data_IF_892201830609
#
_entry.id   IF_892201830609
#
_cell.length_a   1.000
_cell.length_b   1.000
_cell.length_c   1.000
_cell.angle_alpha   90.00
_cell.angle_beta   90.00
_cell.angle_gamma   90.00
#
_symmetry.space_group_name_H-M   'P 1'
#
loop_
_entity.id
_entity.type
_entity.pdbx_description
1 polymer ?
#
# COMPACT_ATOMS: atom_id res chain seq x y z
N UNK A 1 -34.41 36.57 31.68
CA UNK A 1 -34.72 35.57 31.10
C UNK A 1 -33.79 35.67 29.89
N UNK A 2 -32.45 36.19 29.88
CA UNK A 2 -31.29 36.23 29.08
C UNK A 2 -30.21 35.36 29.20
N UNK A 3 -29.62 34.94 30.51
CA UNK A 3 -28.60 34.33 30.99
C UNK A 3 -28.91 33.01 30.23
N UNK A 4 -30.30 32.46 30.35
CA UNK A 4 -30.42 30.49 29.89
C UNK A 4 -29.64 30.55 28.39
N UNK A 5 -29.82 31.61 27.39
CA UNK A 5 -30.01 31.11 25.95
C UNK A 5 -28.39 31.02 25.78
N UNK A 6 -27.44 32.08 26.26
CA UNK A 6 -25.66 31.51 25.80
C UNK A 6 -25.06 30.30 26.52
N UNK A 7 -25.89 29.62 27.62
CA UNK A 7 -25.31 28.28 28.03
C UNK A 7 -25.70 27.26 26.57
N UNK A 8 -26.98 27.70 26.55
CA UNK A 8 -27.54 26.11 25.75
C UNK A 8 -26.21 26.57 24.28
N UNK A 9 -26.43 27.71 23.49
CA UNK A 9 -25.84 27.65 22.28
C UNK A 9 -24.09 27.34 22.71
N UNK A 10 -23.87 27.51 23.64
CA UNK A 10 -22.15 27.43 23.68
C UNK A 10 -21.99 25.57 23.89
N UNK A 11 -23.03 24.71 24.54
CA UNK A 11 -22.96 23.53 24.45
C UNK A 11 -23.21 22.53 23.20
N UNK A 12 -23.85 23.53 22.32
CA UNK A 12 -24.33 23.09 21.08
C UNK A 12 -23.09 23.26 20.15
N UNK A 13 -22.22 24.08 20.65
CA UNK A 13 -21.28 24.34 19.48
C UNK A 13 -20.02 23.30 20.12
N UNK A 14 -19.69 22.85 21.66
CA UNK A 14 -19.33 21.82 21.70
C UNK A 14 -19.29 20.96 21.12
N UNK A 15 -20.60 20.32 21.21
CA UNK A 15 -20.62 18.87 20.66
C UNK A 15 -20.27 19.18 19.00
N UNK A 16 -20.57 19.44 18.20
CA UNK A 16 -20.05 19.44 16.60
C UNK A 16 -18.77 19.01 16.32
N UNK A 17 -17.71 20.08 17.63
CA UNK A 17 -16.49 20.03 17.19
C UNK A 17 -15.90 18.64 17.66
N UNK A 18 -16.43 17.97 18.41
CA UNK A 18 -16.50 16.42 18.91
C UNK A 18 -17.18 15.06 17.80
N UNK A 19 -18.48 15.36 16.97
CA UNK A 19 -18.18 15.02 15.82
C UNK A 19 -18.25 15.22 14.49
N UNK A 20 -17.42 16.32 14.13
CA UNK A 20 -16.60 16.57 12.97
C UNK A 20 -14.98 16.31 12.35
N UNK A 21 -14.68 15.37 13.67
CA UNK A 21 -13.51 14.91 13.48
C UNK A 21 -13.49 13.23 12.57
N UNK A 22 -14.58 13.11 12.01
CA UNK A 22 -13.94 11.94 10.85
C UNK A 22 -12.80 12.57 10.49
N UNK A 23 -12.03 11.57 10.08
CA UNK A 23 -10.62 11.74 9.46
C UNK A 23 -11.12 12.20 7.70
N UNK A 24 -11.11 13.52 7.22
CA UNK A 24 -11.85 13.56 5.79
C UNK A 24 -10.80 12.64 4.95
N UNK A 25 -9.62 12.07 5.08
CA UNK A 25 -9.29 11.43 3.77
C UNK A 25 -9.06 9.72 4.33
N UNK A 26 -9.91 9.33 3.39
CA UNK A 26 -9.71 7.89 4.21
C UNK A 26 -8.65 7.57 2.71
N UNK A 27 -7.63 6.92 3.63
CA UNK A 27 -6.20 6.44 2.33
C UNK A 27 -6.28 5.54 1.48
N UNK A 28 -5.42 5.36 0.48
CA UNK A 28 -5.59 4.82 -0.09
C UNK A 28 -5.87 3.21 -0.74
N UNK A 29 -5.43 3.03 0.75
CA UNK A 29 -5.73 1.22 1.72
C UNK A 29 -6.04 1.02 2.45
N UNK A 30 -7.27 2.21 2.56
CA UNK A 30 -8.94 2.00 3.67
C UNK A 30 -9.41 0.78 3.24
N UNK A 31 -9.79 -0.16 4.18
CA UNK A 31 -10.43 -1.81 4.48
C UNK A 31 -9.72 -2.44 3.18
N UNK A 32 -8.53 -2.05 2.64
CA UNK A 32 -7.51 -3.41 2.42
C UNK A 32 -6.81 -4.22 2.97
N UNK A 33 -7.45 -5.30 3.36
CA UNK A 33 -7.24 -6.59 4.48
C UNK A 33 -6.60 -7.84 3.99
N UNK A 34 -7.18 -8.12 2.85
CA UNK A 34 -6.35 -9.44 2.18
C UNK A 34 -5.76 -9.46 0.69
N UNK A 35 -4.49 -9.54 0.72
CA UNK A 35 -3.69 -9.32 -0.60
C UNK A 35 -3.73 -10.44 -1.52
N UNK A 36 -3.34 -10.29 -2.47
CA UNK A 36 -2.82 -11.64 -3.40
C UNK A 36 -1.16 -10.57 -3.71
N UNK A 37 -0.35 -11.13 -3.15
CA UNK A 37 1.22 -11.44 -3.30
C UNK A 37 1.43 -11.99 -4.38
N UNK A 38 2.13 -10.70 -5.63
CA UNK A 38 2.79 -11.38 -6.55
C UNK A 38 4.49 -10.57 -6.39
N UNK A 39 5.74 -11.87 -6.34
CA UNK A 39 7.08 -10.88 -6.36
C UNK A 39 7.83 -11.72 -7.78
N UNK A 40 8.17 -10.37 -8.32
CA UNK A 40 9.04 -10.32 -9.90
C UNK A 40 10.42 -10.16 -9.20
N UNK A 41 11.03 -11.32 -10.02
CA UNK A 41 12.83 -10.95 -9.91
C UNK A 41 13.18 -10.99 -11.32
N UNK A 42 13.91 -10.31 -11.40
CA UNK A 42 14.53 -10.07 -12.94
C UNK A 42 15.72 -9.35 -13.12
N UNK A 43 16.71 -10.42 -13.32
CA UNK A 43 18.28 -10.17 -13.71
C UNK A 43 19.19 -10.06 -12.29
N UNK A 44 18.08 -10.43 -11.38
CA UNK A 44 18.71 -10.73 -9.81
C UNK A 44 18.60 -12.09 -9.87
N UNK A 45 18.43 -13.23 -9.95
CA UNK A 45 17.59 -14.65 -9.44
C UNK A 45 18.81 -15.21 -9.32
N UNK A 46 20.25 -15.38 -9.55
CA UNK A 46 21.11 -15.49 -8.95
C UNK A 46 21.92 -15.25 -7.69
N UNK A 47 21.19 -14.05 -7.11
CA UNK A 47 21.07 -13.28 -5.70
C UNK A 47 20.26 -13.46 -5.31
N UNK A 48 19.18 -13.43 -5.42
CA UNK A 48 17.86 -13.44 -4.36
C UNK A 48 16.94 -13.98 -5.13
N UNK A 49 16.02 -15.35 -4.69
CA UNK A 49 14.37 -15.86 -4.90
C UNK A 49 13.60 -15.28 -5.05
N UNK A 50 12.59 -14.97 -5.70
CA UNK A 50 11.12 -14.71 -5.56
C UNK A 50 10.33 -15.55 -4.94
N UNK A 51 10.93 -17.11 -4.88
CA UNK A 51 10.08 -17.65 -3.93
C UNK A 51 10.48 -17.39 -2.47
N UNK A 52 11.53 -17.35 -1.87
CA UNK A 52 11.78 -17.01 -0.74
C UNK A 52 11.59 -15.51 -0.36
N UNK A 53 12.29 -14.53 -1.52
CA UNK A 53 11.09 -13.68 -0.88
C UNK A 53 9.30 -13.69 -0.76
N UNK A 54 8.53 -13.84 -1.90
CA UNK A 54 6.94 -14.17 -1.43
C UNK A 54 7.03 -14.82 -0.12
N UNK A 55 7.88 -16.08 0.22
CA UNK A 55 7.65 -16.09 1.83
C UNK A 55 8.11 -15.63 2.39
N UNK A 56 9.16 -14.34 2.47
CA UNK A 56 9.28 -13.96 3.79
C UNK A 56 8.10 -12.71 3.92
N UNK A 57 8.16 -12.45 2.61
CA UNK A 57 6.76 -11.21 2.82
C UNK A 57 5.42 -11.72 3.45
N UNK A 58 5.07 -12.86 3.18
CA UNK A 58 4.04 -13.14 3.79
C UNK A 58 4.06 -13.64 5.25
N UNK A 59 4.89 -13.84 5.37
CA UNK A 59 5.43 -14.19 7.08
C UNK A 59 5.33 -12.62 7.76
N UNK A 60 6.25 -12.11 7.36
CA UNK A 60 5.36 -10.64 7.91
C UNK A 60 4.48 -10.23 8.00
N UNK A 61 4.20 -9.67 6.60
CA UNK A 61 2.29 -9.60 6.52
C UNK A 61 1.45 -10.35 8.03
N UNK A 62 1.71 -11.74 8.02
CA UNK A 62 0.85 -12.19 9.25
C UNK A 62 1.37 -11.85 10.65
N UNK A 63 2.96 -11.69 10.94
CA UNK A 63 2.79 -11.01 12.09
C UNK A 63 2.07 -9.64 12.45
N UNK A 64 2.08 -9.05 11.24
CA UNK A 64 1.01 -7.59 11.39
C UNK A 64 -0.56 -8.21 11.38
N UNK A 65 -0.96 -9.52 11.39
CA UNK A 65 -2.17 -9.79 10.95
C UNK A 65 -3.03 -9.12 9.96
N UNK A 66 -1.97 -8.78 8.58
CA UNK A 66 -2.70 -8.48 7.50
C UNK A 66 -2.69 -9.79 6.56
N UNK A 67 -3.89 -10.19 6.14
CA UNK A 67 -4.01 -11.66 5.15
C UNK A 67 -3.74 -11.52 4.00
N UNK A 68 -3.20 -12.55 3.84
CA UNK A 68 -2.96 -12.57 2.10
C UNK A 68 -3.70 -13.97 1.84
N UNK A 69 -4.09 -14.29 0.72
CA UNK A 69 -4.53 -15.15 -0.18
C UNK A 69 -4.67 -15.35 -1.48
N UNK A 70 -4.53 -16.64 -2.14
CA UNK A 70 -4.32 -17.24 -3.27
C UNK A 70 -4.94 -17.11 -4.48
N UNK A 71 -6.56 -17.25 -3.29
CA UNK A 71 -7.58 -17.52 -4.10
C UNK A 71 -8.63 -15.81 -4.87
N UNK A 72 -8.19 -14.99 -4.49
CA UNK A 72 -8.51 -13.64 -4.92
C UNK A 72 -7.18 -12.96 -5.93
N UNK A 73 -7.61 -12.39 -6.62
CA UNK A 73 -6.69 -11.83 -7.42
C UNK A 73 -6.05 -10.17 -7.02
N UNK A 74 -7.03 -9.49 -6.69
CA UNK A 74 -7.03 -8.23 -6.26
C UNK A 74 -7.50 -8.10 -4.50
N UNK A 75 -7.34 -7.33 -3.85
CA UNK A 75 -6.38 -6.25 -4.22
C UNK A 75 -4.61 -7.00 -4.17
N UNK A 76 -3.86 -6.57 -5.19
CA UNK A 76 -2.74 -7.56 -5.53
C UNK A 76 -1.20 -6.70 -4.94
N UNK A 77 -0.76 -6.84 -4.21
CA UNK A 77 0.77 -6.65 -3.46
C UNK A 77 1.45 -7.52 -4.39
N UNK A 78 2.24 -6.32 -5.02
CA UNK A 78 3.42 -6.54 -6.19
C UNK A 78 4.74 -6.21 -5.42
N UNK A 79 5.30 -6.80 -5.28
CA UNK A 79 7.06 -6.91 -5.26
C UNK A 79 7.85 -7.12 -6.26
N UNK A 80 8.51 -5.80 -6.67
CA UNK A 80 9.64 -6.11 -7.78
C UNK A 80 11.21 -5.70 -7.72
N UNK A 81 11.90 -6.36 -7.76
CA UNK A 81 13.05 -6.22 -7.90
C UNK A 81 14.02 -6.48 -9.47
N UNK A 82 14.09 -5.48 -10.31
CA UNK A 82 14.73 -5.54 -11.07
C UNK A 82 16.53 -5.33 -11.12
N UNK A 83 17.62 -5.95 -11.73
CA UNK A 83 18.53 -5.67 -11.91
C UNK A 83 19.67 -5.84 -13.18
N UNK A 84 19.72 -5.08 -13.35
CA UNK A 84 20.86 -4.83 -14.51
C UNK A 84 22.31 -5.17 -14.26
N UNK A 85 22.90 -5.97 -14.80
CA UNK A 85 24.63 -5.69 -14.22
C UNK A 85 25.54 -4.62 -15.37
N UNK A 86 26.26 -3.98 -15.14
CA UNK A 86 27.18 -2.91 -16.22
C UNK A 86 28.40 -3.44 -17.19
N UNK A 87 28.69 -3.34 -17.90
CA UNK A 87 29.74 -4.08 -18.63
C UNK A 87 30.61 -2.88 -18.06
N UNK A 88 30.74 -1.57 -18.10
CA UNK A 88 31.97 -0.90 -17.85
C UNK A 88 32.08 -0.54 -16.44
N UNK A 89 31.04 -0.72 -15.81
CA UNK A 89 31.87 -0.76 -14.00
C UNK A 89 31.34 -1.82 -13.96
N UNK A 90 32.60 -2.28 -13.03
CA UNK A 90 31.92 -3.89 -11.92
C UNK A 90 31.40 -3.26 -10.92
N UNK A 91 29.28 -3.99 -11.24
CA UNK A 91 28.69 -4.08 -10.27
C UNK A 91 27.37 -3.67 -11.19
N UNK A 92 25.99 -4.60 -10.43
CA UNK A 92 24.64 -3.95 -10.74
C UNK A 92 24.00 -3.15 -9.85
N UNK A 93 23.03 -2.23 -10.98
CA UNK A 93 22.35 -1.71 -10.61
C UNK A 93 20.75 -1.82 -10.75
N UNK A 94 20.15 -1.88 -9.40
CA UNK A 94 18.86 -2.29 -9.24
C UNK A 94 17.41 -1.59 -9.02
N UNK A 95 16.49 -1.86 -8.88
CA UNK A 95 15.45 -1.37 -8.69
C UNK A 95 14.49 -2.20 -7.54
N UNK A 96 14.23 -1.60 -6.33
CA UNK A 96 12.92 -2.38 -5.59
C UNK A 96 11.58 -1.50 -5.79
N UNK A 97 10.72 -2.09 -6.11
CA UNK A 97 9.71 -1.87 -5.93
C UNK A 97 8.28 -2.13 -4.99
N UNK A 98 7.65 -1.75 -4.31
CA UNK A 98 6.16 -2.25 -3.69
C UNK A 98 5.27 -1.25 -4.10
N UNK A 99 4.29 -2.00 -4.81
CA UNK A 99 2.94 -1.30 -5.20
C UNK A 99 1.77 -2.25 -4.82
N UNK A 100 0.68 -1.60 -4.33
CA UNK A 100 -0.38 -2.49 -4.28
C UNK A 100 -1.44 -1.85 -5.65
N UNK A 101 -1.85 -2.96 -6.24
CA UNK A 101 -2.79 -2.59 -7.39
C UNK A 101 -4.15 -3.25 -6.91
N UNK A 102 -5.09 -2.37 -7.14
CA UNK A 102 -6.62 -2.76 -6.80
C UNK A 102 -7.39 -2.16 -8.03
N UNK A 103 -8.71 -2.17 -7.99
CA UNK A 103 -10.04 -2.28 -8.76
C UNK A 103 -10.00 -0.61 -8.68
N UNK A 104 -10.23 0.24 -9.38
CA UNK A 104 -10.65 2.07 -9.17
C UNK A 104 -12.14 2.05 -10.54
N UNK A 105 -12.39 2.94 -9.94
CA UNK A 105 -13.43 3.79 -11.19
C UNK A 105 -12.79 5.12 -11.00
N UNK A 106 -13.18 5.72 -12.37
CA UNK A 106 -12.73 7.01 -13.27
C UNK A 106 -14.07 7.90 -12.12
N UNK A 107 -13.26 9.23 -12.06
CA UNK A 107 -14.23 10.41 -11.71
C UNK A 107 -15.88 10.91 -12.33
N UNK A 108 -15.88 10.23 -13.69
CA UNK A 108 -16.67 10.59 -14.69
C UNK A 108 -17.38 9.18 -14.47
N UNK A 109 -17.29 8.11 -14.51
CA UNK A 109 -17.83 6.57 -14.35
C UNK A 109 -18.44 6.80 -12.77
N UNK A 110 -18.04 7.22 -11.90
CA UNK A 110 -18.29 7.41 -10.37
C UNK A 110 -19.39 8.23 -10.20
N UNK A 111 -19.46 9.71 -11.20
CA UNK A 111 -20.33 10.85 -10.69
C UNK A 111 -21.35 10.45 -11.76
N UNK A 112 -21.39 9.75 -13.34
CA UNK A 112 -22.40 8.84 -13.73
C UNK A 112 -23.28 7.92 -12.74
N UNK A 113 -22.43 6.81 -12.55
CA UNK A 113 -23.46 6.12 -11.68
C UNK A 113 -24.43 6.71 -10.41
N UNK A 114 -24.10 8.08 -10.04
CA UNK A 114 -25.53 8.34 -9.08
C UNK A 114 -26.27 9.01 -9.75
N UNK A 115 -26.06 9.19 -10.98
CA UNK A 115 -27.21 9.88 -12.23
C UNK A 115 -28.03 9.16 -13.09
N UNK A 116 -27.41 7.74 -12.96
CA UNK A 116 -28.01 6.98 -14.47
C UNK A 116 -27.94 5.64 -13.06
N UNK A 117 -28.78 4.87 -12.98
CA UNK A 117 -29.37 3.96 -11.79
C UNK A 117 -28.67 2.60 -12.53
N UNK A 118 -27.44 2.48 -13.19
CA UNK A 118 -27.00 1.68 -13.92
C UNK A 118 -25.78 0.66 -13.17
N UNK A 119 -25.57 -0.08 -13.01
CA UNK A 119 -24.18 -0.78 -11.57
C UNK A 119 -23.42 -0.45 -12.93
N UNK A 120 -22.41 0.08 -12.09
CA UNK A 120 -20.91 0.11 -12.93
C UNK A 120 -20.12 -1.12 -12.89
N UNK A 121 -20.35 -1.72 -14.54
CA UNK A 121 -19.86 -2.81 -14.93
C UNK A 121 -18.67 -3.57 -15.30
N UNK A 122 -17.40 -2.08 -15.60
CA UNK A 122 -16.08 -1.98 -16.07
C UNK A 122 -15.11 -1.48 -14.99
N UNK A 123 -15.05 -2.37 -13.54
CA UNK A 123 -13.87 -1.75 -13.19
C UNK A 123 -12.50 -1.97 -14.13
N UNK A 124 -11.68 -0.66 -13.51
CA UNK A 124 -10.35 -0.59 -14.33
C UNK A 124 -9.44 -1.03 -12.79
N UNK A 125 -8.10 -1.11 -13.24
CA UNK A 125 -7.41 -1.61 -12.28
C UNK A 125 -6.14 -0.21 -11.93
N UNK A 126 -5.91 -0.05 -11.59
CA UNK A 126 -4.77 0.82 -10.90
C UNK A 126 -3.69 0.88 -9.43
N UNK A 127 -2.57 1.24 -9.72
CA UNK A 127 -1.77 1.01 -8.43
C UNK A 127 -2.32 2.63 -7.31
N UNK A 128 -3.00 1.78 -5.99
CA UNK A 128 -3.28 2.47 -5.52
C UNK A 128 -2.14 3.05 -4.05
N UNK A 129 -1.03 2.07 -3.90
CA UNK A 129 0.03 2.22 -3.50
C UNK A 129 1.23 2.20 -4.29
N UNK A 130 2.11 2.79 -4.24
CA UNK A 130 3.68 2.66 -4.78
C UNK A 130 4.97 3.11 -3.62
N UNK A 131 5.71 2.41 -3.29
CA UNK A 131 7.39 2.88 -2.97
C UNK A 131 8.24 2.25 -3.73
N UNK A 132 9.06 3.03 -4.46
CA UNK A 132 10.21 2.70 -5.10
C UNK A 132 11.19 3.13 -4.95
N UNK A 133 12.56 2.14 -4.75
CA UNK A 133 14.06 3.04 -4.52
C UNK A 133 15.21 2.33 -5.43
N UNK A 134 16.16 2.84 -6.01
CA UNK A 134 16.64 2.82 -7.05
C UNK A 134 18.16 2.54 -6.26
N UNK A 135 18.82 1.24 -6.55
CA UNK A 135 20.19 1.36 -5.77
C UNK A 135 21.45 0.68 -6.91
N UNK A 136 22.53 0.82 -6.10
CA UNK A 136 24.03 0.54 -7.20
C UNK A 136 24.69 -0.40 -5.96
N UNK A 137 25.24 -1.70 -6.55
CA UNK A 137 26.28 -2.40 -5.52
C UNK A 137 27.09 -3.29 -6.21
N UNK A 138 27.98 -3.54 -6.05
CA UNK A 138 29.04 -4.30 -6.20
C UNK A 138 28.60 -5.99 -6.16
N UNK A 139 28.99 -6.70 -6.24
CA UNK A 139 28.43 -8.27 -6.32
C UNK A 139 28.31 -8.30 -4.82
N UNK A 140 29.85 -8.37 -4.27
CA UNK A 140 30.11 -9.04 -2.86
C UNK A 140 29.27 -8.45 -1.94
N UNK A 141 28.42 -6.88 -1.86
CA UNK A 141 27.22 -6.67 -0.96
C UNK A 141 25.71 -6.72 -1.80
N UNK A 142 25.73 -6.71 -2.81
CA UNK A 142 24.51 -6.80 -3.60
C UNK A 142 23.34 -7.39 -3.10
N UNK A 143 23.13 -8.48 -2.28
CA UNK A 143 22.38 -9.36 -1.59
C UNK A 143 22.34 -8.60 -0.37
N UNK A 144 22.80 -8.08 0.76
CA UNK A 144 22.63 -7.53 1.58
C UNK A 144 21.45 -5.93 1.39
N UNK A 145 22.72 -5.53 0.70
CA UNK A 145 21.93 -4.11 0.07
C UNK A 145 20.56 -4.07 -0.51
N UNK A 146 20.18 -5.42 -0.90
CA UNK A 146 18.66 -5.35 -1.51
C UNK A 146 18.05 -6.00 -0.87
N UNK A 147 18.48 -6.68 0.67
CA UNK A 147 17.38 -7.44 1.38
C UNK A 147 17.25 -5.98 2.37
N UNK A 148 18.03 -5.11 2.81
CA UNK A 148 17.98 -4.00 3.30
C UNK A 148 17.17 -3.01 3.10
N UNK A 149 16.89 -2.59 1.38
CA UNK A 149 15.93 -1.93 0.79
C UNK A 149 14.21 -2.59 0.51
N UNK A 150 14.64 -4.15 0.47
CA UNK A 150 13.36 -4.81 0.56
C UNK A 150 12.77 -4.76 1.98
N UNK A 151 13.27 -4.86 2.98
CA UNK A 151 13.14 -4.64 4.04
C UNK A 151 12.29 -3.21 4.54
N UNK A 152 12.86 -1.93 4.37
CA UNK A 152 12.95 -0.71 4.42
C UNK A 152 11.35 -0.33 3.55
N UNK A 153 10.94 -1.03 2.52
CA UNK A 153 9.97 -0.82 1.47
C UNK A 153 9.02 -1.37 2.08
N UNK A 154 8.80 -2.52 3.30
CA UNK A 154 8.08 -3.41 3.40
C UNK A 154 7.71 -2.47 4.90
N UNK A 155 8.45 -2.39 5.46
CA UNK A 155 8.17 -1.10 6.68
C UNK A 155 7.41 -0.08 6.45
N UNK A 156 7.86 0.75 5.25
CA UNK A 156 7.25 1.91 4.71
C UNK A 156 5.57 1.26 4.33
N UNK A 157 5.53 0.51 3.43
CA UNK A 157 4.27 -0.38 3.29
C UNK A 157 3.16 -0.63 4.72
N UNK A 158 3.76 -1.26 5.76
CA UNK A 158 3.29 -1.54 6.70
C UNK A 158 2.65 -0.25 8.05
N UNK A 159 3.66 0.54 7.62
CA UNK A 159 3.54 1.82 8.09
C UNK A 159 2.47 2.80 7.85
N UNK A 160 2.24 2.82 6.23
CA UNK A 160 1.10 3.22 5.42
C UNK A 160 -0.23 2.32 5.59
N UNK A 161 -0.07 1.51 5.50
CA UNK A 161 -1.11 0.22 5.51
C UNK A 161 -2.28 0.68 6.98
N UNK A 162 -0.90 0.94 8.23
CA UNK A 162 -2.02 1.12 9.54
C UNK A 162 -2.31 2.26 9.49
N UNK A 163 -1.59 3.61 8.82
CA UNK A 163 -2.32 5.17 8.64
C UNK A 163 -3.57 4.76 8.34
N UNK A 164 -3.75 4.14 7.25
CA UNK A 164 -4.91 4.09 6.80
C UNK A 164 -6.24 3.14 7.15
N UNK A 165 -5.74 2.23 7.95
CA UNK A 165 -6.41 1.39 8.73
C UNK A 165 -6.42 1.57 10.21
N UNK A 166 -6.38 2.36 10.75
CA UNK A 166 -6.16 2.85 12.12
C UNK A 166 -6.94 2.08 12.93
N UNK A 167 -7.59 1.43 12.77
CA UNK A 167 -8.46 0.46 13.90
C UNK A 167 -8.05 -1.15 13.60
N UNK A 168 -6.79 -1.04 12.85
CA UNK A 168 -5.64 -2.66 13.30
C UNK A 168 -4.81 -2.40 13.98
N UNK A 169 -4.82 -1.39 14.68
CA UNK A 169 -3.24 -1.16 15.34
C UNK A 169 -3.59 -1.59 16.52
N UNK A 170 -4.84 -2.10 17.27
CA UNK A 170 -5.19 -2.05 18.79
C UNK A 170 -5.60 -3.89 18.84
#
# INVERSE_FOLDING_TARGET
>A
MINKIYKSSFFILFISVVVCQDNWHDGNMHDLNNFAINVIVDGLEGTVSSAWIKSKIIENLEEYKIRTSEEVAYPLLRILLVGESMVEVPGTYYTVEFSVIHHTVSIEEYSESFTNIEELTKFRTSKVYEHQSIGYSNNEYLRDRLLTALDDHLELFIGQWFADNPRHQF
#
